data_IF_879271893315
#
_entry.id   IF_879271893315
#
_cell.length_a   1.000
_cell.length_b   1.000
_cell.length_c   1.000
_cell.angle_alpha   90.00
_cell.angle_beta   90.00
_cell.angle_gamma   90.00
#
_symmetry.space_group_name_H-M   'P 1'
#
loop_
_entity.id
_entity.type
_entity.pdbx_description
1 polymer ?
#
# COMPACT_ATOMS: atom_id res chain seq x y z
N UNK A 1 18.77 17.54 5.95
CA UNK A 1 17.70 16.72 5.44
C UNK A 1 16.38 17.49 5.23
N UNK A 2 16.88 18.35 4.05
CA UNK A 2 16.13 19.10 3.49
C UNK A 2 15.91 18.81 1.49
N UNK A 3 15.54 17.70 1.49
CA UNK A 3 15.14 17.59 -0.18
C UNK A 3 13.63 17.89 0.03
N UNK A 4 13.48 18.23 -1.31
CA UNK A 4 11.90 18.73 -1.82
C UNK A 4 11.45 17.25 -2.45
N UNK A 5 11.67 16.33 -2.71
CA UNK A 5 11.19 14.99 -3.06
C UNK A 5 11.10 14.10 -1.75
N UNK A 6 11.13 14.74 -0.39
CA UNK A 6 10.66 14.16 0.54
C UNK A 6 9.68 14.85 1.48
N UNK A 7 8.55 14.45 1.61
CA UNK A 7 7.68 15.22 2.53
C UNK A 7 7.20 14.23 4.04
N UNK A 8 7.46 14.45 5.24
CA UNK A 8 7.39 13.44 6.20
C UNK A 8 5.82 14.17 6.35
N UNK A 9 4.78 13.40 6.87
CA UNK A 9 3.72 13.09 7.75
C UNK A 9 4.26 12.88 9.06
N UNK A 10 3.66 13.61 10.25
CA UNK A 10 3.84 13.14 11.85
C UNK A 10 2.49 13.47 12.43
N UNK A 11 1.77 12.58 12.35
CA UNK A 11 1.05 11.98 13.75
C UNK A 11 0.41 10.73 12.87
N UNK A 12 -1.08 10.74 13.83
CA UNK A 12 -1.52 9.24 13.21
C UNK A 12 -2.27 9.42 12.41
N UNK A 13 -2.32 8.14 11.35
CA UNK A 13 -2.37 8.24 9.64
C UNK A 13 -3.63 8.70 9.44
N UNK A 14 -4.55 8.48 10.32
CA UNK A 14 -6.08 8.87 9.83
C UNK A 14 -6.05 10.45 10.23
N UNK A 15 -5.58 11.26 10.60
CA UNK A 15 -5.56 12.30 10.49
C UNK A 15 -4.96 12.82 9.62
N UNK A 16 -3.68 12.87 9.21
CA UNK A 16 -2.44 12.95 8.75
C UNK A 16 -2.51 12.71 6.95
N UNK A 17 -3.37 11.42 6.50
CA UNK A 17 -3.56 11.02 5.20
C UNK A 17 -4.34 11.68 4.36
N UNK A 18 -5.55 12.48 5.06
CA UNK A 18 -6.73 13.10 4.34
C UNK A 18 -6.32 14.37 3.46
N UNK A 19 -4.99 14.82 4.40
CA UNK A 19 -4.41 15.91 3.87
C UNK A 19 -3.05 15.84 3.02
N UNK A 20 -2.52 14.49 2.89
CA UNK A 20 -1.87 14.00 1.37
C UNK A 20 -2.85 14.27 0.45
N UNK A 21 -1.74 15.29 -0.70
CA UNK A 21 -2.66 15.01 -1.83
C UNK A 21 -1.56 14.26 -2.62
N UNK A 22 -2.40 12.92 -3.26
CA UNK A 22 -1.80 12.18 -4.30
C UNK A 22 -1.24 12.71 -5.60
N UNK A 23 0.10 13.37 -6.08
CA UNK A 23 -0.15 13.73 -7.52
C UNK A 23 0.60 13.17 -8.22
N UNK A 24 0.42 11.97 -9.32
CA UNK A 24 0.89 10.74 -9.68
C UNK A 24 1.54 11.72 -11.65
N UNK A 25 2.95 11.61 -11.78
CA UNK A 25 3.54 12.08 -12.93
C UNK A 25 3.59 10.96 -14.10
N UNK A 26 2.88 11.50 -15.68
CA UNK A 26 2.79 10.49 -16.22
C UNK A 26 3.85 9.41 -16.54
N UNK A 27 4.28 8.09 -16.31
CA UNK A 27 5.23 7.21 -16.04
C UNK A 27 6.22 7.01 -15.26
N UNK A 28 5.10 7.49 -14.02
CA UNK A 28 5.90 6.93 -12.32
C UNK A 28 5.23 6.00 -11.83
N UNK A 29 6.06 5.44 -11.27
CA UNK A 29 5.85 3.64 -10.83
C UNK A 29 5.12 4.22 -9.36
N UNK A 30 4.03 3.62 -8.81
CA UNK A 30 4.21 3.93 -7.53
C UNK A 30 4.32 2.29 -6.34
N UNK A 31 5.26 2.72 -5.69
CA UNK A 31 5.78 1.69 -4.25
C UNK A 31 4.25 1.79 -3.28
N UNK A 32 3.67 1.22 -2.68
CA UNK A 32 3.08 1.25 -1.23
C UNK A 32 3.33 0.16 -0.46
N UNK A 33 4.25 0.79 0.96
CA UNK A 33 4.98 0.77 1.67
C UNK A 33 4.15 0.21 2.76
N UNK A 34 3.35 -0.63 3.42
CA UNK A 34 2.50 -0.89 4.36
C UNK A 34 3.38 -1.98 6.06
N UNK A 35 3.92 -1.13 6.78
CA UNK A 35 4.48 -1.50 8.10
C UNK A 35 3.70 -1.06 9.44
N UNK A 36 2.51 -0.70 9.36
CA UNK A 36 1.39 -0.26 10.74
C UNK A 36 1.70 -1.12 11.52
N UNK A 37 2.02 -2.65 11.46
CA UNK A 37 1.66 -3.89 12.83
C UNK A 37 -0.10 -4.28 12.45
N UNK A 38 -0.52 -3.10 12.33
CA UNK A 38 -2.29 -2.96 12.88
C UNK A 38 -2.88 -3.06 11.77
N UNK A 39 -4.10 -3.37 12.36
CA UNK A 39 -5.49 -3.80 11.33
C UNK A 39 -6.13 -2.40 11.12
N UNK A 40 -6.70 -1.39 11.57
CA UNK A 40 -7.27 -0.66 11.41
C UNK A 40 -6.12 0.82 10.87
N UNK A 41 -5.04 1.33 10.56
CA UNK A 41 -4.03 2.21 10.07
C UNK A 41 -3.81 1.38 8.84
N UNK A 42 -3.62 -0.26 8.41
CA UNK A 42 -3.39 -0.41 7.39
C UNK A 42 -4.42 -0.54 6.69
N UNK A 43 -6.11 -1.15 6.98
CA UNK A 43 -7.37 -0.63 6.12
C UNK A 43 -7.22 0.89 5.87
N UNK A 44 -7.53 1.70 6.65
CA UNK A 44 -7.49 2.79 6.32
C UNK A 44 -6.45 3.66 5.22
N UNK A 45 -5.62 3.07 5.66
CA UNK A 45 -4.38 3.20 4.21
C UNK A 45 -4.67 3.26 2.88
N UNK A 46 -4.85 1.72 2.96
CA UNK A 46 -5.25 0.88 1.78
C UNK A 46 -6.92 1.61 1.23
N UNK A 47 -7.46 1.89 2.30
CA UNK A 47 -9.19 2.51 1.75
C UNK A 47 -8.96 3.86 0.66
N UNK A 48 -8.18 4.63 1.03
CA UNK A 48 -7.27 5.94 0.65
C UNK A 48 -6.73 5.44 -0.60
N UNK A 49 -5.54 4.89 -0.48
CA UNK A 49 -4.82 4.95 -1.53
C UNK A 49 -4.81 4.19 -2.75
N UNK A 50 -6.06 2.94 -2.81
CA UNK A 50 -6.24 1.97 -3.57
C UNK A 50 -6.85 2.45 -5.01
N UNK A 51 -7.10 3.52 -4.98
CA UNK A 51 -8.17 4.38 -6.38
C UNK A 51 -6.57 4.80 -7.20
N UNK A 52 -5.53 5.00 -6.48
CA UNK A 52 -4.48 5.63 -7.22
C UNK A 52 -3.70 4.28 -7.84
N UNK A 53 -3.91 3.72 -7.66
CA UNK A 53 -2.91 2.36 -7.94
C UNK A 53 -3.36 1.99 -9.76
N UNK A 54 -2.08 1.65 -10.42
CA UNK A 54 -2.28 1.41 -11.91
C UNK A 54 -1.51 0.48 -12.02
N UNK A 55 -1.63 -0.35 -13.29
CA UNK A 55 -0.20 -1.29 -13.71
C UNK A 55 0.51 -1.14 -13.79
N UNK A 56 1.74 -1.75 -13.39
CA UNK A 56 3.07 -1.70 -12.64
C UNK A 56 3.36 -1.32 -11.48
N UNK A 57 2.51 -0.85 -10.78
CA UNK A 57 2.76 -0.86 -9.49
C UNK A 57 2.97 -1.72 -8.37
N UNK A 58 3.21 -1.64 -7.22
CA UNK A 58 3.51 -2.31 -6.38
C UNK A 58 3.19 -2.10 -4.81
N UNK A 59 3.04 -3.15 -3.95
CA UNK A 59 2.22 -3.42 -2.72
C UNK A 59 3.17 -4.21 -1.86
N UNK A 60 3.86 -3.54 -0.61
CA UNK A 60 4.64 -4.17 0.01
C UNK A 60 4.06 -4.41 1.35
N UNK A 61 4.16 -5.69 2.45
CA UNK A 61 3.44 -5.82 3.44
C UNK A 61 4.46 -6.42 4.31
N UNK A 62 5.07 -5.26 5.41
CA UNK A 62 6.16 -5.80 6.07
C UNK A 62 5.68 -7.23 7.07
N UNK A 63 4.74 -6.90 7.40
CA UNK A 63 3.76 -8.12 8.45
C UNK A 63 2.61 -8.94 7.70
N UNK A 64 3.11 -9.05 6.51
CA UNK A 64 2.11 -9.84 5.37
C UNK A 64 1.01 -11.32 6.39
N UNK A 65 2.24 -11.96 7.05
CA UNK A 65 1.60 -12.96 7.68
C UNK A 65 1.02 -12.88 8.96
N UNK A 66 1.14 -12.17 9.73
CA UNK A 66 0.64 -11.50 11.09
C UNK A 66 -0.70 -11.98 10.97
N UNK A 67 -1.54 -11.68 12.06
CA UNK A 67 -2.77 -12.03 12.03
C UNK A 67 -3.48 -10.66 11.34
N UNK A 68 -3.23 -9.68 11.74
CA UNK A 68 -4.00 -8.15 11.36
C UNK A 68 -3.67 -7.57 9.51
N UNK A 69 -2.44 -7.55 9.78
CA UNK A 69 -2.00 -7.36 7.81
C UNK A 69 -2.36 -8.41 6.87
N UNK A 70 -2.84 -9.42 7.58
CA UNK A 70 -3.24 -10.87 6.82
C UNK A 70 -4.72 -10.94 6.26
N UNK A 71 -5.48 -10.46 7.41
CA UNK A 71 -6.86 -10.22 7.22
C UNK A 71 -7.00 -9.17 6.47
N UNK A 72 -6.25 -7.58 5.75
CA UNK A 72 -5.84 -7.21 5.13
C UNK A 72 -6.11 -6.93 3.70
N UNK A 73 -5.29 -8.61 3.56
CA UNK A 73 -4.90 -9.28 2.20
C UNK A 73 -5.95 -9.79 2.18
N UNK A 74 -6.65 -10.71 2.73
CA UNK A 74 -7.54 -11.72 2.35
C UNK A 74 -8.97 -11.07 2.23
N UNK A 75 -8.97 -9.81 2.88
CA UNK A 75 -10.74 -9.29 2.82
C UNK A 75 -10.96 -8.19 1.88
N UNK A 76 -9.73 -7.24 1.30
CA UNK A 76 -9.62 -6.44 0.65
C UNK A 76 -8.73 -6.60 -0.42
N UNK A 77 -8.03 -6.86 -0.25
CA UNK A 77 -6.19 -6.98 -1.24
C UNK A 77 -6.84 -7.89 -2.67
N UNK A 78 -6.65 -9.02 -2.19
CA UNK A 78 -6.63 -10.07 -2.80
C UNK A 78 -8.38 -10.55 -3.73
N UNK A 79 -9.23 -10.26 -2.88
CA UNK A 79 -10.31 -10.36 -3.32
C UNK A 79 -11.09 -8.64 -4.05
N UNK A 80 -10.41 -7.82 -4.56
CA UNK A 80 -10.51 -6.96 -5.06
C UNK A 80 -10.70 -6.97 -6.50
N UNK A 81 -11.74 -7.39 -7.17
CA UNK A 81 -11.60 -7.54 -8.64
C UNK A 81 -11.30 -6.48 -9.34
N UNK A 82 -11.05 -4.97 -9.12
CA UNK A 82 -10.34 -4.23 -9.88
C UNK A 82 -9.19 -4.33 -9.72
N UNK A 83 -8.46 -5.41 -9.12
CA UNK A 83 -7.14 -5.49 -9.04
C UNK A 83 -6.76 -7.03 -9.81
N UNK A 84 -5.60 -7.33 -10.60
CA UNK A 84 -4.78 -8.12 -10.86
C UNK A 84 -3.15 -8.10 -10.40
N UNK A 85 -3.26 -8.88 -9.30
CA UNK A 85 -2.12 -9.13 -8.46
C UNK A 85 -1.18 -10.31 -9.14
N UNK A 86 0.09 -9.88 -9.20
CA UNK A 86 1.29 -11.06 -9.38
C UNK A 86 2.17 -11.11 -8.18
N UNK A 87 2.36 -12.08 -7.43
CA UNK A 87 3.28 -12.68 -6.74
C UNK A 87 4.85 -12.43 -7.09
N UNK A 88 5.45 -11.39 -6.47
CA UNK A 88 6.84 -11.28 -7.22
C UNK A 88 8.11 -11.84 -6.17
N UNK A 89 7.63 -11.58 -4.78
CA UNK A 89 8.18 -12.54 -3.63
C UNK A 89 7.49 -12.23 -2.51
N UNK A 90 8.31 -12.91 -1.55
CA UNK A 90 7.97 -12.85 0.23
C UNK A 90 9.45 -13.60 0.71
N UNK A 91 9.69 -12.37 2.27
CA UNK A 91 9.89 -13.12 3.36
C UNK A 91 9.28 -14.25 4.24
N UNK A 92 10.06 -14.87 5.46
CA UNK A 92 9.03 -15.19 6.09
C UNK A 92 8.01 -14.40 6.91
N UNK A 93 8.18 -13.00 6.64
CA UNK A 93 7.17 -11.94 7.21
C UNK A 93 6.50 -11.47 6.28
N UNK A 94 6.94 -10.47 5.24
CA UNK A 94 6.70 -9.88 4.31
C UNK A 94 6.23 -10.30 3.17
N UNK A 95 5.31 -9.74 2.40
CA UNK A 95 5.03 -9.98 0.89
C UNK A 95 5.15 -8.91 0.15
N UNK A 96 5.87 -9.04 -1.35
CA UNK A 96 5.44 -8.10 -2.35
C UNK A 96 4.85 -8.63 -3.19
N UNK A 97 3.04 -7.40 -4.48
CA UNK A 97 2.67 -8.03 -5.11
C UNK A 97 2.98 -7.11 -6.13
N UNK A 98 2.82 -7.44 -7.43
CA UNK A 98 2.45 -6.48 -8.48
C UNK A 98 1.58 -5.91 -8.97
N UNK A 99 1.21 -5.07 -9.52
CA UNK A 99 -0.36 -4.71 -10.18
C UNK A 99 0.09 -4.96 -11.38
N UNK A 100 -0.77 -5.75 -12.36
CA UNK A 100 -0.65 -5.87 -13.65
C UNK A 100 -1.72 -6.14 -14.41
N UNK A 101 -2.00 -6.05 -16.03
CA UNK A 101 -3.07 -6.39 -17.01
C UNK A 101 -3.91 -7.35 -16.25
N UNK A 102 -4.75 -7.40 -16.94
CA UNK A 102 -5.83 -8.52 -17.48
C UNK A 102 -5.02 -9.38 -18.69
#
# INVERSE_FOLDING_TARGET
MNDERVTFYKWNIEETLPTFVFERKAGQQLILFFDFDLFEPTEFAWNYMKNHLQVGDFLYFDEAFDEDERKILNEYVLVDPALRLKYVGSSVQCLLLAIVAN
#
